data_IF_399148867795
#
_entry.id   IF_399148867795
#
_cell.length_a   1.000
_cell.length_b   1.000
_cell.length_c   1.000
_cell.angle_alpha   90.00
_cell.angle_beta   90.00
_cell.angle_gamma   90.00
#
_symmetry.space_group_name_H-M   'P 1'
#
loop_
_entity.id
_entity.type
_entity.pdbx_description
1 polymer ?
#
# COMPACT_ATOMS: atom_id res chain seq x y z
N UNK A 1 -47.30 12.38 35.35
CA UNK A 1 -46.11 12.04 34.75
C UNK A 1 -44.69 11.82 36.53
N UNK A 2 -44.87 10.98 37.25
CA UNK A 2 -43.76 10.78 38.24
C UNK A 2 -42.26 10.77 37.70
N UNK A 3 -41.43 11.47 37.63
CA UNK A 3 -40.27 10.88 37.68
C UNK A 3 -39.72 9.69 38.69
N UNK A 4 -39.19 8.68 38.57
CA UNK A 4 -38.29 7.82 39.49
C UNK A 4 -37.26 8.16 39.18
N UNK A 5 -37.12 9.01 40.25
CA UNK A 5 -35.65 8.82 40.81
C UNK A 5 -34.64 8.48 40.79
N UNK A 6 -34.89 6.82 40.57
CA UNK A 6 -34.20 5.81 40.70
C UNK A 6 -33.64 5.45 39.36
N UNK A 7 -34.46 5.58 38.31
CA UNK A 7 -34.19 5.90 37.22
C UNK A 7 -33.07 7.11 36.50
N UNK A 8 -33.65 8.35 36.98
CA UNK A 8 -32.33 9.23 37.02
C UNK A 8 -30.44 8.94 37.42
N UNK A 9 -30.49 8.17 38.88
CA UNK A 9 -29.22 7.35 39.22
C UNK A 9 -28.65 6.85 38.44
N UNK A 10 -29.46 5.76 38.05
CA UNK A 10 -28.85 5.12 37.04
C UNK A 10 -28.61 5.39 36.05
N UNK A 11 -28.83 6.18 35.08
CA UNK A 11 -28.51 7.32 33.77
C UNK A 11 -27.30 8.14 34.06
N UNK A 12 -27.13 8.53 35.07
CA UNK A 12 -26.13 9.01 35.62
C UNK A 12 -24.81 8.47 36.33
N UNK A 13 -24.80 7.00 36.16
CA UNK A 13 -23.97 6.09 36.66
C UNK A 13 -23.44 5.64 35.09
N UNK A 14 -24.49 5.45 34.32
CA UNK A 14 -24.01 4.58 33.65
C UNK A 14 -23.37 5.91 32.75
N UNK A 15 -23.61 7.12 32.38
CA UNK A 15 -22.97 7.93 31.42
C UNK A 15 -21.20 8.42 32.26
N UNK A 16 -21.24 8.50 33.32
CA UNK A 16 -20.42 8.26 34.49
C UNK A 16 -19.16 7.47 34.46
N UNK A 17 -19.71 5.98 33.65
CA UNK A 17 -18.88 4.68 33.23
C UNK A 17 -18.27 4.81 31.95
N UNK A 18 -19.59 5.36 31.06
CA UNK A 18 -18.97 5.63 29.36
C UNK A 18 -17.78 6.76 29.74
N UNK A 19 -18.24 8.21 30.53
CA UNK A 19 -17.02 9.05 30.51
C UNK A 19 -15.79 8.49 30.90
N UNK A 20 -15.56 7.69 32.03
CA UNK A 20 -14.46 7.24 32.11
C UNK A 20 -13.78 6.08 31.22
N UNK A 21 -14.51 5.59 30.74
CA UNK A 21 -13.92 4.78 29.75
C UNK A 21 -13.25 5.17 28.38
N UNK A 22 -14.14 6.74 27.99
CA UNK A 22 -13.91 6.98 27.45
C UNK A 22 -12.62 7.89 27.32
N UNK A 23 -12.24 8.50 28.36
CA UNK A 23 -11.10 9.13 29.14
C UNK A 23 -9.90 8.52 28.88
N UNK A 24 -10.72 7.07 29.50
CA UNK A 24 -9.07 5.85 29.99
C UNK A 24 -8.67 6.20 28.12
N UNK A 25 -9.34 5.63 27.24
CA UNK A 25 -9.12 5.27 25.88
C UNK A 25 -7.94 6.45 25.04
N UNK A 26 -8.96 7.41 25.50
CA UNK A 26 -7.52 9.06 25.21
C UNK A 26 -6.62 8.81 25.42
N UNK A 27 -6.10 8.66 26.92
CA UNK A 27 -5.18 8.62 27.84
C UNK A 27 -4.49 7.93 27.27
N UNK A 28 -4.21 6.62 26.94
CA UNK A 28 -3.75 5.20 25.86
C UNK A 28 -3.08 5.87 24.94
N UNK A 29 -3.76 6.82 24.05
CA UNK A 29 -3.71 6.98 23.05
C UNK A 29 -2.79 7.99 22.86
N UNK A 30 -2.53 9.07 23.81
CA UNK A 30 -1.92 10.29 24.37
C UNK A 30 -0.08 9.61 24.83
N UNK A 31 -0.92 8.60 25.49
CA UNK A 31 0.62 7.91 26.44
C UNK A 31 1.38 7.04 25.51
N UNK A 32 0.85 6.21 24.57
CA UNK A 32 1.48 5.71 23.57
C UNK A 32 2.44 6.55 22.42
N UNK A 33 2.27 7.91 22.39
CA UNK A 33 3.42 8.61 21.39
C UNK A 33 2.63 8.52 20.11
N UNK A 34 1.35 8.27 20.01
CA UNK A 34 1.00 8.22 18.53
C UNK A 34 0.45 9.78 17.84
N UNK A 35 0.41 10.11 18.80
CA UNK A 35 0.59 11.54 18.52
C UNK A 35 1.73 12.80 18.95
N UNK A 36 2.88 12.03 18.42
CA UNK A 36 3.69 12.78 18.54
C UNK A 36 5.31 13.04 17.12
N UNK A 37 4.52 14.56 16.48
CA UNK A 37 4.80 14.96 14.95
C UNK A 37 4.01 15.93 14.35
N UNK A 38 4.53 17.20 15.46
CA UNK A 38 4.23 18.52 14.82
C UNK A 38 5.41 19.10 15.75
N UNK A 39 6.67 18.94 14.78
CA UNK A 39 7.80 19.96 14.90
C UNK A 39 7.43 21.61 14.67
N UNK A 40 6.81 22.03 15.69
CA UNK A 40 6.68 23.89 15.42
C UNK A 40 8.24 24.27 15.68
N UNK A 41 9.06 24.50 13.95
CA UNK A 41 10.34 25.22 14.48
C UNK A 41 10.18 26.28 14.13
N UNK A 42 10.45 27.49 15.67
CA UNK A 42 10.47 27.95 15.54
C UNK A 42 11.64 29.22 14.91
N UNK A 43 11.39 30.04 13.49
CA UNK A 43 12.05 30.77 12.67
C UNK A 43 12.71 31.88 13.66
N UNK A 44 14.12 31.86 14.43
CA UNK A 44 14.61 33.07 14.91
C UNK A 44 15.95 33.20 14.55
N UNK A 45 16.23 34.21 14.02
CA UNK A 45 17.26 33.71 13.09
C UNK A 45 19.04 34.56 13.74
N UNK A 46 19.51 34.89 12.65
CA UNK A 46 20.81 35.91 12.66
C UNK A 46 22.22 34.75 12.84
N UNK A 47 23.03 35.35 12.03
CA UNK A 47 24.62 34.24 11.87
C UNK A 47 25.09 34.43 10.54
N UNK A 48 26.13 35.55 10.40
CA UNK A 48 26.73 35.91 9.15
C UNK A 48 27.89 35.34 9.39
N UNK A 49 28.34 35.15 8.07
CA UNK A 49 29.69 34.73 7.10
C UNK A 49 31.15 33.91 8.07
N UNK A 50 31.52 33.25 6.96
CA UNK A 50 33.00 33.09 6.68
C UNK A 50 33.23 31.30 5.98
N UNK A 51 33.80 31.30 4.75
CA UNK A 51 34.84 31.50 4.09
C UNK A 51 35.13 30.03 3.80
N UNK A 52 35.47 30.03 2.64
CA UNK A 52 36.64 29.50 1.71
C UNK A 52 37.55 28.07 2.49
N UNK A 53 37.56 27.15 1.61
CA UNK A 53 38.62 26.41 1.78
C UNK A 53 38.57 24.42 0.33
N UNK A 54 39.53 25.03 -0.44
CA UNK A 54 39.51 24.31 -1.66
C UNK A 54 40.26 22.73 -0.86
N UNK A 55 39.94 21.86 -1.57
CA UNK A 55 40.92 20.65 -2.02
C UNK A 55 40.56 19.57 -2.63
N UNK A 56 40.78 19.49 -4.09
CA UNK A 56 40.64 18.55 -5.01
C UNK A 56 41.80 17.53 -4.02
N UNK A 57 42.01 16.27 -4.55
CA UNK A 57 42.50 15.61 -5.87
C UNK A 57 41.89 14.15 -6.32
N UNK A 58 41.50 14.34 -7.75
CA UNK A 58 41.85 13.32 -8.88
C UNK A 58 42.45 12.25 -8.25
N UNK A 59 41.63 10.78 -8.93
CA UNK A 59 41.88 9.31 -9.74
C UNK A 59 41.51 8.80 -10.61
N UNK A 60 41.70 9.13 -11.97
CA UNK A 60 42.25 8.46 -12.60
C UNK A 60 41.91 6.80 -12.01
N UNK A 61 41.69 6.10 -12.97
CA UNK A 61 41.01 4.76 -13.34
C UNK A 61 40.58 5.08 -14.89
N UNK A 62 40.93 3.61 -16.04
CA UNK A 62 41.19 3.79 -16.61
C UNK A 62 40.36 3.25 -17.77
N UNK A 63 40.52 3.65 -19.40
CA UNK A 63 39.29 2.86 -20.24
C UNK A 63 40.08 1.30 -20.31
N UNK A 64 38.85 0.66 -20.49
CA UNK A 64 39.44 -1.13 -21.07
C UNK A 64 38.47 -1.59 -22.09
N UNK A 65 39.65 -1.85 -23.31
CA UNK A 65 38.84 -1.84 -24.76
C UNK A 65 38.25 -3.17 -25.32
N UNK A 66 37.96 -2.71 -26.67
CA UNK A 66 36.72 -3.56 -27.41
C UNK A 66 37.46 -5.42 -27.19
N UNK A 67 36.56 -6.19 -27.51
CA UNK A 67 36.29 -7.74 -28.27
C UNK A 67 35.23 -7.05 -29.14
N UNK A 68 35.21 -7.17 -30.59
CA UNK A 68 33.98 -7.39 -31.22
C UNK A 68 34.60 -9.21 -31.21
N UNK A 69 33.12 -9.79 -31.88
CA UNK A 69 34.14 -11.04 -32.48
C UNK A 69 31.90 -11.42 -32.92
N UNK A 70 32.38 -11.10 -34.61
CA UNK A 70 31.07 -11.55 -35.58
C UNK A 70 31.81 -13.21 -35.80
N UNK A 71 30.62 -14.07 -36.17
CA UNK A 71 30.69 -15.10 -37.02
C UNK A 71 29.13 -15.64 -37.33
N UNK A 72 28.46 -15.17 -38.71
CA UNK A 72 27.85 -16.11 -39.09
C UNK A 72 27.08 -17.40 -38.71
N UNK A 73 26.01 -17.92 -39.04
CA UNK A 73 24.79 -17.47 -40.08
C UNK A 73 24.34 -18.91 -40.20
N UNK A 74 22.85 -19.43 -40.47
CA UNK A 74 22.19 -20.05 -40.98
C UNK A 74 21.00 -19.88 -41.18
N UNK A 75 19.88 -20.13 -42.34
CA UNK A 75 18.63 -19.86 -42.31
C UNK A 75 17.71 -20.29 -41.76
N UNK A 76 16.75 -20.14 -41.74
CA UNK A 76 15.21 -19.81 -42.14
C UNK A 76 14.47 -21.44 -42.10
N UNK A 77 13.25 -21.54 -41.23
CA UNK A 77 11.97 -22.01 -41.99
C UNK A 77 11.29 -21.70 -40.85
N UNK A 78 9.80 -21.04 -41.87
CA UNK A 78 8.62 -20.64 -41.06
C UNK A 78 7.99 -21.63 -40.13
N UNK A 79 7.07 -21.77 -39.62
CA UNK A 79 5.45 -21.11 -39.16
C UNK A 79 5.43 -21.35 -38.10
N UNK A 80 4.38 -20.30 -37.76
CA UNK A 80 3.43 -20.25 -36.25
C UNK A 80 3.26 -19.28 -35.43
N UNK A 81 2.28 -18.39 -35.87
CA UNK A 81 2.46 -16.74 -35.80
C UNK A 81 1.49 -16.72 -33.92
N UNK A 82 2.21 -16.89 -33.15
CA UNK A 82 1.45 -16.60 -31.90
C UNK A 82 2.05 -15.08 -31.37
N UNK A 83 1.24 -13.83 -31.61
CA UNK A 83 1.89 -12.88 -31.06
C UNK A 83 1.67 -13.04 -29.76
N UNK A 84 2.75 -13.33 -28.93
CA UNK A 84 3.08 -12.82 -27.49
C UNK A 84 3.23 -11.60 -27.66
N UNK A 85 3.26 -10.41 -27.10
CA UNK A 85 2.94 -9.22 -27.01
C UNK A 85 4.12 -9.65 -25.99
N UNK A 86 5.68 -9.35 -26.01
CA UNK A 86 6.29 -8.96 -25.14
C UNK A 86 6.24 -7.62 -24.35
N UNK A 87 4.94 -7.12 -24.03
CA UNK A 87 5.92 -6.14 -23.07
C UNK A 87 7.20 -5.79 -22.81
N UNK A 88 8.06 -5.02 -23.24
CA UNK A 88 9.37 -4.73 -22.66
C UNK A 88 9.74 -4.48 -20.78
N UNK A 89 9.74 -5.34 -20.03
CA UNK A 89 10.34 -5.18 -18.65
C UNK A 89 11.12 -4.47 -18.43
N UNK A 90 11.27 -3.20 -18.02
CA UNK A 90 12.27 -2.55 -17.80
C UNK A 90 12.84 -3.64 -16.56
N UNK A 91 14.31 -3.45 -17.33
CA UNK A 91 14.92 -4.40 -16.08
C UNK A 91 15.22 -4.07 -14.28
N UNK A 92 14.63 -4.68 -13.79
CA UNK A 92 14.19 -4.61 -12.40
C UNK A 92 12.51 -4.77 -12.21
N UNK A 93 12.18 -4.67 -13.27
CA UNK A 93 10.48 -4.50 -12.67
C UNK A 93 9.74 -6.15 -12.71
N UNK A 94 9.36 -6.58 -11.60
CA UNK A 94 8.52 -7.78 -11.55
C UNK A 94 7.61 -7.47 -11.95
N UNK A 95 6.95 -8.10 -13.38
CA UNK A 95 4.96 -7.39 -14.08
C UNK A 95 4.89 -9.67 -13.77
N UNK A 96 3.56 -8.65 -12.85
CA UNK A 96 2.53 -10.13 -12.49
C UNK A 96 1.15 -9.91 -12.63
N UNK A 97 0.47 -10.94 -13.24
CA UNK A 97 -0.92 -11.35 -13.68
C UNK A 97 -1.38 -11.01 -12.09
N UNK A 98 -2.53 -10.13 -12.08
CA UNK A 98 -3.26 -9.93 -11.01
C UNK A 98 -3.12 -11.33 -10.36
N UNK A 99 -4.03 -12.33 -10.98
CA UNK A 99 -4.47 -13.40 -9.97
C UNK A 99 -3.50 -14.03 -10.04
N UNK A 100 -2.26 -14.35 -10.78
CA UNK A 100 -0.67 -14.98 -10.79
C UNK A 100 0.01 -14.60 -9.09
N UNK A 101 -0.10 -12.98 -9.07
CA UNK A 101 0.09 -12.69 -7.92
C UNK A 101 -0.19 -12.50 -6.78
N UNK A 102 -1.72 -13.42 -6.55
CA UNK A 102 -2.70 -13.45 -5.45
C UNK A 102 -2.16 -14.73 -4.62
N UNK A 103 -1.42 -15.37 -5.62
CA UNK A 103 -1.88 -17.72 -5.45
C UNK A 103 -0.80 -17.17 -4.16
N UNK A 104 0.38 -17.12 -4.01
CA UNK A 104 1.04 -17.43 -2.82
C UNK A 104 0.52 -16.56 -1.55
N UNK A 105 -0.19 -15.23 -1.32
CA UNK A 105 -1.02 -15.22 -0.46
C UNK A 105 -1.79 -15.66 0.48
N UNK A 106 -2.22 -16.77 -0.80
CA UNK A 106 -3.25 -17.81 0.46
C UNK A 106 -2.07 -18.56 1.19
N UNK A 107 -0.94 -18.88 1.34
CA UNK A 107 -0.12 -19.54 2.32
C UNK A 107 0.70 -18.91 3.20
N UNK A 108 0.16 -17.49 3.46
CA UNK A 108 0.72 -16.50 4.51
C UNK A 108 -0.40 -16.91 6.02
N UNK A 109 0.27 -17.25 6.69
CA UNK A 109 -0.51 -17.81 8.24
C UNK A 109 0.37 -16.25 9.05
N UNK A 110 -1.04 -16.43 9.72
CA UNK A 110 -1.05 -15.43 10.58
C UNK A 110 -1.28 -16.40 12.21
N UNK A 111 -0.14 -16.49 13.23
CA UNK A 111 -0.55 -16.76 14.55
C UNK A 111 -0.87 -15.98 15.41
N UNK A 112 -2.14 -15.66 16.19
CA UNK A 112 -2.44 -14.82 17.03
C UNK A 112 -2.50 -15.16 18.67
N UNK A 113 -2.01 -14.27 19.21
CA UNK A 113 -1.92 -14.31 21.13
C UNK A 113 -2.54 -13.26 21.23
N UNK A 114 -3.72 -13.36 22.17
CA UNK A 114 -5.54 -12.50 21.98
C UNK A 114 -5.10 -11.65 20.84
N UNK A 115 -4.83 -10.29 21.27
CA UNK A 115 -5.01 -9.37 19.98
C UNK A 115 -3.91 -8.54 19.20
N UNK A 116 -2.85 -9.72 19.64
CA UNK A 116 -1.17 -9.42 19.64
C UNK A 116 -1.21 -10.72 17.65
N UNK A 117 -0.33 -10.42 17.30
CA UNK A 117 -0.06 -11.40 15.89
C UNK A 117 1.57 -11.94 16.89
N UNK A 118 1.74 -13.20 16.90
CA UNK A 118 2.89 -14.10 17.54
C UNK A 118 3.78 -14.11 17.08
N UNK A 119 3.14 -14.46 15.75
CA UNK A 119 3.80 -15.14 14.45
C UNK A 119 3.34 -14.72 13.56
N UNK A 120 4.70 -14.67 11.98
CA UNK A 120 3.84 -14.47 10.64
C UNK A 120 4.71 -15.66 9.73
N UNK A 121 4.19 -16.81 8.95
CA UNK A 121 4.71 -17.33 8.08
C UNK A 121 4.29 -16.80 6.67
N UNK A 122 5.57 -16.27 5.87
CA UNK A 122 5.48 -15.40 4.71
C UNK A 122 5.68 -16.72 3.66
N UNK A 123 5.58 -17.18 2.63
CA UNK A 123 5.95 -18.03 1.93
C UNK A 123 7.14 -17.53 0.91
N UNK A 124 8.67 -18.46 0.49
CA UNK A 124 9.59 -17.76 -0.17
C UNK A 124 9.07 -16.90 -1.46
N UNK A 125 8.54 -17.21 -2.34
CA UNK A 125 7.89 -16.60 -3.28
C UNK A 125 7.25 -15.13 -3.42
N UNK A 126 6.81 -14.57 -1.70
CA UNK A 126 6.41 -13.39 -1.65
C UNK A 126 7.14 -12.88 -0.86
N UNK A 127 8.58 -13.43 0.09
CA UNK A 127 9.62 -13.19 0.71
C UNK A 127 10.54 -12.59 -0.78
N UNK A 128 11.13 -12.94 -1.44
CA UNK A 128 11.48 -12.73 -2.85
C UNK A 128 10.87 -11.87 -3.35
N UNK A 129 9.57 -10.76 -3.10
CA UNK A 129 9.38 -9.73 -3.58
C UNK A 129 9.90 -8.59 -2.70
N UNK A 130 10.33 -9.31 -1.35
CA UNK A 130 10.53 -7.88 -0.38
C UNK A 130 11.85 -7.24 -0.89
N UNK A 131 11.65 -5.62 -1.27
CA UNK A 131 12.47 -4.78 -1.59
C UNK A 131 12.28 -4.30 -3.06
N UNK A 132 11.75 -5.27 -4.05
CA UNK A 132 11.73 -5.30 -5.63
C UNK A 132 10.64 -4.23 -5.81
N UNK A 133 10.83 -4.12 -7.40
CA UNK A 133 9.45 -2.91 -7.59
C UNK A 133 8.49 -4.03 -8.20
N UNK A 134 7.10 -3.93 -7.68
CA UNK A 134 6.32 -4.78 -8.70
C UNK A 134 5.12 -3.72 -9.81
N UNK A 135 4.72 -4.45 -10.42
CA UNK A 135 3.72 -3.40 -11.38
C UNK A 135 2.30 -4.74 -11.14
N UNK A 136 1.14 -4.03 -11.20
CA UNK A 136 0.26 -5.52 -11.33
C UNK A 136 -1.31 -4.61 -11.55
N UNK A 137 -2.08 -5.02 -11.92
CA UNK A 137 -3.83 -4.47 -12.09
C UNK A 137 -4.14 -5.59 -10.60
N UNK A 138 -4.81 -4.28 -10.11
CA UNK A 138 -5.10 -4.57 -8.64
C UNK A 138 -6.62 -3.72 -8.28
N UNK A 139 -7.42 -4.59 -7.74
CA UNK A 139 -8.52 -3.84 -6.91
C UNK A 139 -7.97 -3.11 -5.94
N UNK A 140 -8.02 -1.66 -6.33
CA UNK A 140 -7.72 -0.48 -4.92
C UNK A 140 -9.34 -0.29 -4.43
N UNK A 141 -8.98 -0.28 -3.04
CA UNK A 141 -9.75 -0.09 -2.20
C UNK A 141 -9.71 1.21 -1.42
N UNK A 142 -10.41 2.18 -1.55
CA UNK A 142 -10.16 3.67 -0.64
C UNK A 142 -10.50 3.47 1.23
N UNK A 143 -9.52 3.83 1.79
CA UNK A 143 -9.96 4.20 2.96
C UNK A 143 -10.34 5.77 3.27
N UNK A 144 -11.08 6.01 4.07
CA UNK A 144 -11.12 7.70 4.63
C UNK A 144 -9.64 8.03 5.34
N UNK A 145 -9.07 7.45 5.76
CA UNK A 145 -7.23 8.08 6.28
C UNK A 145 -6.50 8.27 5.11
N UNK A 146 -6.57 7.57 3.91
CA UNK A 146 -5.91 7.87 2.71
C UNK A 146 -6.45 8.61 1.96
N UNK A 147 -7.19 9.84 2.13
CA UNK A 147 -8.31 10.64 1.27
C UNK A 147 -8.52 11.55 1.86
N UNK A 148 -8.12 12.63 1.15
CA UNK A 148 -8.41 14.05 1.11
C UNK A 148 -9.24 14.51 -0.04
N UNK A 149 -10.48 15.03 0.41
CA UNK A 149 -11.50 16.06 -0.16
C UNK A 149 -11.08 17.10 -0.65
N UNK A 150 -11.24 17.39 -2.30
CA UNK A 150 -11.07 18.82 -2.68
C UNK A 150 -12.10 19.12 -3.57
N UNK A 151 -12.60 20.41 -3.74
CA UNK A 151 -13.34 20.93 -4.94
C UNK A 151 -14.33 20.36 -4.99
N UNK A 152 -13.18 19.67 -6.16
CA UNK A 152 -13.69 18.63 -7.73
C UNK A 152 -13.65 17.04 -7.46
N UNK A 153 -13.44 16.76 -6.35
CA UNK A 153 -13.11 15.39 -6.12
C UNK A 153 -12.16 15.04 -4.18
N UNK A 154 -11.41 14.35 -4.66
CA UNK A 154 -10.47 13.54 -3.88
C UNK A 154 -9.24 13.37 -4.49
N UNK A 155 -7.89 13.79 -3.34
CA UNK A 155 -6.60 12.99 -3.42
C UNK A 155 -6.57 12.14 -2.66
N UNK A 156 -6.17 10.84 -3.24
CA UNK A 156 -5.77 9.76 -2.68
C UNK A 156 -3.95 9.56 -2.26
N UNK A 157 -3.89 9.53 -1.12
CA UNK A 157 -2.55 9.51 -0.91
C UNK A 157 -2.23 7.71 -0.47
N UNK A 158 -3.09 7.15 0.41
CA UNK A 158 -3.20 5.69 0.65
C UNK A 158 -4.35 5.09 0.32
N UNK A 159 -4.23 3.44 -0.01
CA UNK A 159 -5.17 3.25 -0.26
C UNK A 159 -4.59 1.29 0.43
N UNK A 160 -5.82 0.66 -0.07
CA UNK A 160 -5.73 -1.18 -0.08
C UNK A 160 -5.88 -1.92 -1.34
N UNK A 161 -4.78 -2.56 -1.54
CA UNK A 161 -5.20 -3.22 -2.27
C UNK A 161 -5.49 -4.88 -2.02
N UNK A 162 -6.56 -5.74 -2.76
CA UNK A 162 -6.82 -6.36 -2.14
C UNK A 162 -7.13 -7.68 -3.77
N UNK A 163 -6.75 -9.14 -2.98
CA UNK A 163 -7.21 -9.80 -4.18
C UNK A 163 -8.41 -10.04 -4.67
N UNK A 164 -8.62 -10.12 -6.07
CA UNK A 164 -9.74 -10.28 -7.03
C UNK A 164 -10.87 -11.26 -6.70
N UNK A 165 -10.33 -12.59 -5.89
CA UNK A 165 -11.23 -13.33 -5.75
C UNK A 165 -11.95 -13.24 -4.06
N UNK A 166 -12.82 -13.42 -3.91
CA UNK A 166 -13.71 -13.09 -3.00
C UNK A 166 -13.98 -11.89 -2.51
N UNK A 167 -14.02 -11.03 -3.48
CA UNK A 167 -14.62 -9.43 -3.48
C UNK A 167 -16.06 -9.31 -3.68
N UNK A 168 -17.15 -9.57 -2.35
CA UNK A 168 -18.36 -9.79 -2.70
C UNK A 168 -19.37 -8.46 -3.02
N UNK A 169 -19.29 -8.90 -4.43
CA UNK A 169 -20.76 -7.58 -5.44
C UNK A 169 -22.06 -7.90 -4.42
N UNK A 170 -22.36 -7.43 -3.39
CA UNK A 170 -23.44 -7.50 -2.54
C UNK A 170 -23.79 -5.82 -1.93
N UNK A 171 -23.84 -5.11 -3.11
CA UNK A 171 -24.36 -3.89 -2.95
C UNK A 171 -23.29 -2.63 -2.69
N UNK A 172 -22.40 -3.08 -2.09
CA UNK A 172 -20.89 -2.00 -1.98
C UNK A 172 -19.71 -3.63 -2.00
N UNK A 173 -18.75 -2.83 -2.73
CA UNK A 173 -17.55 -3.98 -2.32
C UNK A 173 -17.09 -3.46 -1.24
N UNK A 174 -17.06 -4.33 -0.05
CA UNK A 174 -16.33 -4.68 1.39
C UNK A 174 -15.54 -5.61 1.00
N UNK A 175 -15.07 -4.89 1.18
CA UNK A 175 -13.20 -6.12 1.40
C UNK A 175 -13.44 -7.05 2.92
N UNK A 176 -13.66 -8.45 2.62
CA UNK A 176 -13.09 -9.32 3.73
C UNK A 176 -11.60 -8.90 4.00
N UNK A 177 -11.13 -7.72 4.59
CA UNK A 177 -9.85 -7.62 4.88
C UNK A 177 -9.19 -8.49 5.88
N UNK A 178 -8.55 -9.42 5.66
CA UNK A 178 -7.90 -10.71 5.76
C UNK A 178 -6.24 -9.63 5.87
N UNK A 179 -5.67 -9.45 7.31
CA UNK A 179 -3.99 -8.92 6.53
C UNK A 179 -3.53 -9.58 5.99
N UNK A 180 -3.46 -10.95 6.08
CA UNK A 180 -2.82 -12.12 4.87
C UNK A 180 -3.05 -11.57 3.52
N UNK A 181 -3.95 -10.92 2.88
CA UNK A 181 -4.24 -10.52 2.00
C UNK A 181 -4.28 -8.76 1.55
N UNK A 182 -4.08 -8.38 2.25
CA UNK A 182 -4.23 -7.09 1.97
C UNK A 182 -2.72 -6.27 2.24
N UNK A 183 -2.57 -5.85 1.12
CA UNK A 183 -1.29 -4.69 0.39
C UNK A 183 -1.94 -3.03 0.90
N UNK A 184 -0.83 -2.69 1.58
CA UNK A 184 -1.37 -1.18 1.86
C UNK A 184 -0.12 -0.62 0.86
N UNK A 185 -1.00 0.49 0.35
CA UNK A 185 -0.10 1.51 -1.02
C UNK A 185 0.20 2.37 -0.61
N UNK A 186 1.10 3.06 -0.26
CA UNK A 186 1.52 4.42 -0.13
C UNK A 186 2.07 5.34 -1.72
N UNK A 187 0.89 6.09 -1.95
CA UNK A 187 1.56 6.72 -3.45
C UNK A 187 1.57 8.13 -2.82
N UNK A 188 1.78 9.02 -1.66
CA UNK A 188 2.07 10.10 -1.06
C UNK A 188 2.82 10.75 -2.07
N UNK A 189 3.86 10.58 -2.23
CA UNK A 189 4.97 11.28 -3.34
C UNK A 189 4.03 11.37 -4.76
N UNK A 190 3.29 10.60 -5.11
CA UNK A 190 2.69 10.85 -6.87
C UNK A 190 1.12 10.78 -6.19
N UNK A 191 0.32 11.55 -5.39
CA UNK A 191 -1.01 10.99 -5.52
C UNK A 191 -1.76 10.85 -6.48
N UNK A 192 -3.13 10.48 -5.97
CA UNK A 192 -3.70 10.22 -7.15
C UNK A 192 -4.76 10.52 -6.90
N UNK A 193 -5.23 11.68 -7.96
CA UNK A 193 -6.16 12.22 -8.51
C UNK A 193 -7.44 11.87 -9.08
N UNK A 194 -8.89 11.81 -8.04
CA UNK A 194 -9.82 11.27 -8.42
C UNK A 194 -11.16 12.95 -8.76
N UNK A 195 -11.28 13.09 -10.15
CA UNK A 195 -12.38 13.61 -10.20
C UNK A 195 -13.65 12.97 -10.29
N UNK A 196 -14.81 13.98 -9.22
CA UNK A 196 -16.44 13.86 -9.38
C UNK A 196 -16.71 12.95 -8.30
N UNK A 197 -17.25 12.08 -8.83
CA UNK A 197 -17.88 11.05 -8.04
C UNK A 197 -16.74 10.17 -7.59
N UNK A 198 -16.64 9.64 -5.82
CA UNK A 198 -15.64 9.35 -5.56
C UNK A 198 -16.10 7.62 -5.51
N UNK A 199 -15.50 6.56 -6.04
CA UNK A 199 -15.96 5.22 -6.15
C UNK A 199 -15.37 4.81 -4.85
N UNK A 200 -16.26 3.46 -4.51
CA UNK A 200 -15.61 2.57 -3.21
C UNK A 200 -14.30 1.95 -3.30
N UNK A 201 -14.13 1.73 -4.76
CA UNK A 201 -13.08 0.77 -4.99
C UNK A 201 -12.98 0.95 -6.88
N UNK A 202 -12.02 0.82 -7.40
CA UNK A 202 -11.55 0.75 -8.75
C UNK A 202 -10.50 -0.10 -8.85
N UNK A 203 -10.43 -0.50 -10.63
CA UNK A 203 -9.14 -1.26 -10.85
C UNK A 203 -8.15 -0.53 -11.19
N UNK A 204 -7.29 -0.45 -10.70
CA UNK A 204 -6.13 0.45 -10.92
C UNK A 204 -4.63 -0.52 -11.53
N UNK A 205 -3.66 0.12 -12.13
CA UNK A 205 -2.20 -0.50 -12.48
C UNK A 205 -2.02 -0.09 -11.09
N UNK A 206 -1.15 -0.58 -10.40
CA UNK A 206 -0.18 0.07 -8.98
C UNK A 206 1.14 -0.60 -9.46
N UNK A 207 1.94 0.33 -9.21
CA UNK A 207 3.63 0.34 -9.65
C UNK A 207 4.51 0.42 -8.34
N UNK A 208 5.01 0.14 -7.57
CA UNK A 208 5.78 0.54 -6.41
C UNK A 208 6.74 -0.79 -6.05
N UNK A 209 7.48 -0.31 -4.76
CA UNK A 209 8.08 -1.01 -4.00
C UNK A 209 7.82 -2.00 -2.76
N UNK A 210 7.85 -3.24 -3.28
CA UNK A 210 7.09 -3.94 -2.54
C UNK A 210 7.97 -4.48 -1.17
N UNK A 211 7.02 -4.30 0.29
CA UNK A 211 7.75 -4.49 1.12
C UNK A 211 7.26 -5.31 2.18
N UNK A 212 8.23 -6.37 3.00
CA UNK A 212 7.25 -6.85 4.10
C UNK A 212 7.53 -6.32 5.66
N UNK A 213 6.58 -5.75 6.36
CA UNK A 213 6.87 -5.04 7.91
C UNK A 213 6.03 -6.32 8.57
N UNK A 214 7.39 -7.43 9.07
CA UNK A 214 7.29 -8.22 10.20
C UNK A 214 6.87 -7.85 11.44
N UNK A 215 7.43 -6.54 11.80
CA UNK A 215 7.50 -6.00 13.22
C UNK A 215 6.29 -4.96 13.87
N UNK A 216 5.60 -4.32 12.66
CA UNK A 216 4.64 -3.65 12.68
C UNK A 216 3.48 -3.29 12.48
N UNK A 217 2.89 -4.86 12.82
CA UNK A 217 1.93 -5.38 12.54
C UNK A 217 0.30 -4.89 12.60
N UNK A 218 0.50 -4.06 12.86
CA UNK A 218 -0.95 -3.13 13.74
C UNK A 218 -1.19 -2.14 12.25
N UNK A 219 -0.12 -2.00 11.32
CA UNK A 219 -0.85 -1.08 10.50
C UNK A 219 -1.19 -2.08 9.47
N UNK A 220 -0.28 -3.14 8.86
CA UNK A 220 -0.86 -4.18 7.56
C UNK A 220 0.68 -5.00 7.93
N UNK A 221 0.51 -6.29 6.85
CA UNK A 221 1.79 -6.54 6.66
C UNK A 221 2.73 -6.71 5.64
N UNK A 222 2.31 -6.31 4.53
CA UNK A 222 2.56 -5.87 3.41
C UNK A 222 2.16 -4.69 2.02
N UNK A 223 3.11 -4.00 2.09
CA UNK A 223 3.37 -2.85 1.76
C UNK A 223 3.74 -2.71 0.12
N UNK A 224 3.41 -1.53 -0.40
CA UNK A 224 3.96 -1.07 -1.78
C UNK A 224 3.98 0.91 -1.56
N UNK A 225 5.32 1.23 -1.02
CA UNK A 225 5.87 2.20 -1.60
C UNK A 225 6.32 2.93 -2.33
N UNK A 226 6.15 4.11 -2.56
CA UNK A 226 6.79 5.14 -3.37
C UNK A 226 5.59 4.35 -4.77
N UNK A 227 4.38 4.48 -4.68
CA UNK A 227 3.53 3.96 -5.71
C UNK A 227 3.21 4.99 -7.03
N UNK A 228 3.40 4.74 -7.63
CA UNK A 228 2.90 4.82 -9.20
C UNK A 228 0.95 4.44 -9.47
N UNK A 229 0.21 4.98 -9.35
CA UNK A 229 -1.24 4.74 -9.76
C UNK A 229 -1.78 4.80 -11.00
N UNK A 230 -2.01 3.80 -11.85
CA UNK A 230 -2.38 4.40 -13.10
C UNK A 230 -3.57 3.77 -13.66
N UNK A 231 -4.72 4.21 -14.36
CA UNK A 231 -5.81 3.63 -15.05
C UNK A 231 -5.37 2.55 -15.74
N UNK A 232 -6.32 1.21 -15.33
CA UNK A 232 -5.90 -0.19 -16.40
C UNK A 232 -7.42 -0.37 -17.41
N UNK A 233 -6.97 -0.88 -18.30
CA UNK A 233 -8.24 -1.39 -19.01
C UNK A 233 -8.74 -2.85 -18.67
N UNK A 234 -7.76 -3.53 -17.99
CA UNK A 234 -7.57 -4.78 -17.39
C UNK A 234 -9.16 -4.96 -16.01
N UNK A 235 -10.26 -5.64 -17.00
CA UNK A 235 -11.08 -6.36 -15.49
C UNK A 235 -10.72 -7.27 -14.73
N UNK A 236 -10.07 -7.16 -13.79
CA UNK A 236 -9.95 -8.18 -12.24
C UNK A 236 -10.90 -9.10 -12.07
N UNK A 237 -12.51 -8.35 -12.09
CA UNK A 237 -13.25 -8.72 -11.29
C UNK A 237 -14.46 -9.51 -12.57
N UNK A 238 -14.54 -10.65 -12.88
CA UNK A 238 -14.74 -11.22 -13.93
C UNK A 238 -16.12 -11.47 -13.64
N UNK A 239 -17.23 -11.09 -14.85
CA UNK A 239 -18.57 -11.26 -14.84
C UNK A 239 -19.28 -12.36 -14.16
N UNK A 240 -18.68 -13.54 -13.80
CA UNK A 240 -18.82 -14.48 -12.63
C UNK A 240 -19.44 -14.22 -11.45
N UNK A 241 -18.98 -13.22 -10.99
CA UNK A 241 -18.93 -12.90 -9.62
C UNK A 241 -20.10 -11.97 -9.21
N UNK A 242 -20.87 -11.82 -9.99
CA UNK A 242 -22.54 -11.02 -9.31
C UNK A 242 -23.48 -12.04 -8.68
N UNK A 243 -23.12 -11.50 -7.36
CA UNK A 243 -24.45 -12.11 -6.77
C UNK A 243 -25.64 -11.65 -7.47
N UNK A 244 -26.51 -12.67 -8.05
CA UNK A 244 -27.75 -12.54 -8.25
C UNK A 244 -29.21 -12.87 -6.80
#
# INVERSE_FOLDING_TARGET
MSKDPTKTRLYLLIGAIVAAVVAWNVWELYSSGVVGGVSLSNSDGNGREASAGAAEPSSEIEAGEVVEKEAAGGSAESSGNAQAVEQGSEPGVIAKSGRDFWKPFGDVKIKWEGNTIESVSVPEEIRAMDGEVVSLPAICVLTRKGMEKNENGCTVNNFLVVPPFGVVRCCKLTPVTRYEWTVIVDCSDEPWQIEGEIPNAQTMNVRGRFRIAEKHLNEGLFFIEDAEVKPTNEDLIGDEDICL
#
